data_IF_754618050298
#
_entry.id   IF_754618050298
#
_cell.length_a   1.000
_cell.length_b   1.000
_cell.length_c   1.000
_cell.angle_alpha   90.00
_cell.angle_beta   90.00
_cell.angle_gamma   90.00
#
_symmetry.space_group_name_H-M   'P 1'
#
loop_
_entity.id
_entity.type
_entity.pdbx_description
1 polymer ?
#
# COMPACT_ATOMS: atom_id res chain seq x y z
N UNK A 1 13.88 7.27 15.04
CA UNK A 1 14.94 8.39 14.06
C UNK A 1 15.34 7.62 13.00
N UNK A 2 14.18 8.02 11.96
CA UNK A 2 14.77 7.30 10.58
C UNK A 2 16.28 7.46 10.26
N UNK A 3 17.25 6.42 10.12
CA UNK A 3 18.62 6.58 9.92
C UNK A 3 19.44 7.26 8.24
N UNK A 4 19.53 8.53 8.66
CA UNK A 4 20.04 9.31 7.67
C UNK A 4 20.27 8.61 6.58
N UNK A 5 20.41 8.97 5.10
CA UNK A 5 21.15 8.39 4.61
C UNK A 5 22.42 8.94 3.54
N UNK A 6 23.08 8.14 3.83
CA UNK A 6 24.37 8.70 3.71
C UNK A 6 25.36 7.76 2.48
N UNK A 7 26.25 8.38 1.84
CA UNK A 7 26.95 7.47 0.45
C UNK A 7 27.31 5.87 1.09
N UNK A 8 27.59 5.65 2.55
CA UNK A 8 28.00 4.78 3.23
C UNK A 8 26.59 3.50 3.74
N UNK A 9 25.80 4.04 3.54
CA UNK A 9 25.02 3.08 4.09
C UNK A 9 23.84 2.80 2.89
N UNK A 10 23.98 3.56 1.86
CA UNK A 10 23.03 3.12 0.74
C UNK A 10 23.31 2.17 0.35
N UNK A 11 23.68 1.21 -0.39
CA UNK A 11 23.52 -0.27 -0.62
C UNK A 11 22.69 -0.93 0.01
N UNK A 12 22.75 -0.80 1.07
CA UNK A 12 21.99 -1.45 2.65
C UNK A 12 20.66 -1.25 2.41
N UNK A 13 20.24 -0.11 2.22
CA UNK A 13 19.06 0.83 2.09
C UNK A 13 18.28 0.39 1.11
N UNK A 14 19.30 0.63 -0.05
CA UNK A 14 18.43 -0.49 -1.51
C UNK A 14 18.18 -1.63 -1.35
N UNK A 15 19.31 -2.66 -0.73
CA UNK A 15 18.61 -3.84 -0.50
C UNK A 15 17.51 -4.58 0.18
N UNK A 16 17.77 -3.40 1.48
CA UNK A 16 16.45 -3.64 2.37
C UNK A 16 14.97 -3.21 1.49
N UNK A 17 15.35 -1.60 0.85
CA UNK A 17 14.28 -1.34 0.56
C UNK A 17 13.55 -2.28 -1.41
N UNK A 18 14.56 -3.23 -1.38
CA UNK A 18 14.29 -4.46 -2.84
C UNK A 18 13.24 -5.19 -1.89
N UNK A 19 13.89 -5.96 -0.84
CA UNK A 19 13.08 -7.11 -0.12
C UNK A 19 11.56 -6.81 0.54
N UNK A 20 11.74 -5.40 0.75
CA UNK A 20 10.07 -4.46 1.02
C UNK A 20 9.25 -4.91 0.11
N UNK A 21 9.37 -3.99 -1.40
CA UNK A 21 8.88 -4.83 -1.97
C UNK A 21 8.47 -5.60 -2.39
N UNK A 22 9.79 -6.75 -2.81
CA UNK A 22 9.07 -7.94 -3.32
C UNK A 22 8.48 -8.85 -2.16
N UNK A 23 8.65 -8.70 -1.18
CA UNK A 23 7.82 -9.23 0.43
C UNK A 23 6.35 -8.70 0.07
N UNK A 24 6.07 -7.37 -0.15
CA UNK A 24 4.72 -6.62 -0.71
C UNK A 24 4.52 -7.38 -2.03
N UNK A 25 4.96 -7.48 -3.12
CA UNK A 25 4.59 -7.96 -4.07
C UNK A 25 3.91 -9.34 -3.72
N UNK A 26 4.86 -10.62 -3.61
CA UNK A 26 4.22 -11.54 -3.25
C UNK A 26 2.84 -12.19 -2.28
N UNK A 27 2.71 -10.91 -1.50
CA UNK A 27 1.79 -11.00 -0.44
C UNK A 27 0.73 -10.95 -1.61
N UNK A 28 0.30 -9.43 -2.15
CA UNK A 28 -0.80 -9.01 -3.16
C UNK A 28 -0.86 -10.23 -3.89
N UNK A 29 0.01 -10.47 -4.70
CA UNK A 29 -0.15 -11.69 -6.36
C UNK A 29 -1.02 -12.42 -5.04
N UNK A 30 -0.70 -13.51 -4.03
CA UNK A 30 -1.16 -14.60 -3.39
C UNK A 30 -2.67 -14.39 -3.15
N UNK A 31 -3.05 -12.92 -2.67
CA UNK A 31 -4.24 -12.70 -2.41
C UNK A 31 -5.10 -12.59 -3.88
N UNK A 32 -4.48 -12.22 -4.74
CA UNK A 32 -5.29 -11.63 -5.90
C UNK A 32 -5.56 -12.85 -6.69
N UNK A 33 -4.69 -14.05 -7.09
CA UNK A 33 -4.47 -15.59 -6.84
C UNK A 33 -6.02 -16.36 -6.51
N UNK A 34 -5.88 -15.95 -5.14
CA UNK A 34 -7.38 -16.49 -4.83
C UNK A 34 -8.15 -15.84 -5.11
N UNK A 35 -8.33 -14.82 -5.33
CA UNK A 35 -9.54 -13.99 -5.35
C UNK A 35 -10.25 -13.98 -7.01
N UNK A 36 -8.93 -14.04 -7.96
CA UNK A 36 -9.50 -14.49 -9.30
C UNK A 36 -9.89 -16.45 -9.02
N UNK A 37 -9.26 -16.98 -8.67
CA UNK A 37 -10.07 -18.69 -8.59
C UNK A 37 -11.23 -18.54 -8.02
N UNK A 38 -11.64 -17.40 -7.33
CA UNK A 38 -13.09 -17.29 -6.70
C UNK A 38 -13.88 -16.47 -7.64
N UNK A 39 -13.76 -16.10 -8.36
CA UNK A 39 -14.25 -15.20 -9.98
C UNK A 39 -14.96 -13.95 -9.30
N UNK A 40 -14.36 -12.89 -8.07
CA UNK A 40 -13.86 -12.23 -8.26
C UNK A 40 -13.50 -10.78 -8.49
N UNK A 41 -14.32 -10.14 -8.97
CA UNK A 41 -13.89 -9.07 -10.22
C UNK A 41 -13.50 -7.53 -9.50
N UNK A 42 -13.93 -7.63 -8.28
CA UNK A 42 -14.08 -6.09 -7.91
C UNK A 42 -12.74 -6.06 -6.38
N UNK A 43 -11.89 -5.54 -6.11
CA UNK A 43 -10.66 -5.52 -5.32
C UNK A 43 -11.19 -4.84 -4.31
N UNK A 44 -12.11 -3.71 -4.56
CA UNK A 44 -12.42 -2.58 -3.73
C UNK A 44 -13.39 -3.12 -3.18
N UNK A 45 -14.53 -3.80 -3.40
CA UNK A 45 -15.73 -4.13 -2.47
C UNK A 45 -15.58 -5.43 -1.42
N UNK A 46 -14.41 -5.95 -2.32
CA UNK A 46 -13.61 -7.41 -1.57
C UNK A 46 -13.09 -6.68 -0.04
N UNK A 47 -12.16 -5.79 0.35
CA UNK A 47 -11.53 -5.49 1.54
C UNK A 47 -12.56 -5.47 2.57
N UNK A 48 -13.79 -4.57 2.14
CA UNK A 48 -14.44 -4.54 3.20
C UNK A 48 -15.31 -6.26 3.48
N UNK A 49 -15.07 -6.79 2.31
CA UNK A 49 -16.08 -7.89 3.01
C UNK A 49 -15.49 -9.25 3.41
N UNK A 50 -13.64 -8.72 3.55
CA UNK A 50 -12.37 -9.36 4.00
C UNK A 50 -12.83 -8.95 5.77
N UNK A 51 -13.18 -7.89 6.21
CA UNK A 51 -13.23 -7.36 7.11
C UNK A 51 -14.48 -7.24 7.98
N UNK A 52 -15.29 -7.94 7.32
CA UNK A 52 -16.61 -8.02 7.68
C UNK A 52 -16.92 -9.40 9.32
N UNK A 53 -16.04 -10.00 9.16
CA UNK A 53 -16.06 -11.17 10.68
C UNK A 53 -15.09 -10.66 11.36
N UNK A 54 -14.26 -9.29 11.20
CA UNK A 54 -13.48 -9.25 12.26
C UNK A 54 -14.38 -8.15 13.35
N UNK A 55 -15.60 -7.96 12.28
CA UNK A 55 -16.55 -7.13 13.41
C UNK A 55 -16.34 -5.64 13.10
N UNK A 56 -15.81 -5.15 11.56
CA UNK A 56 -15.76 -4.07 10.74
C UNK A 56 -16.75 -2.41 10.88
N UNK A 57 -16.61 -1.88 12.19
CA UNK A 57 -17.30 -0.92 12.08
C UNK A 57 -16.73 0.48 11.05
N UNK A 58 -17.93 0.82 10.46
CA UNK A 58 -17.86 1.83 9.40
C UNK A 58 -18.72 2.71 9.53
N UNK A 59 -18.09 4.36 10.10
CA UNK A 59 -18.62 5.29 10.75
C UNK A 59 -17.95 6.59 10.35
N UNK A 60 -19.09 7.64 10.18
CA UNK A 60 -18.50 8.85 9.61
C UNK A 60 -17.70 9.59 11.11
N UNK A 61 -16.49 10.05 10.70
CA UNK A 61 -15.95 10.42 11.66
C UNK A 61 -15.25 12.07 11.22
N UNK A 62 -15.52 12.90 11.71
CA UNK A 62 -14.89 14.58 11.04
C UNK A 62 -13.75 14.95 11.37
N UNK A 63 -12.86 13.87 10.98
CA UNK A 63 -11.33 14.33 10.95
C UNK A 63 -10.84 13.72 9.57
N UNK A 64 -10.45 14.58 8.74
CA UNK A 64 -9.98 14.16 7.25
C UNK A 64 -8.34 13.82 6.91
N UNK A 65 -8.02 13.94 8.25
CA UNK A 65 -6.47 13.17 8.40
C UNK A 65 -6.65 12.11 9.31
N UNK A 66 -8.05 11.45 9.65
CA UNK A 66 -7.80 10.45 10.16
C UNK A 66 -8.94 9.40 9.12
N UNK A 67 -8.01 8.23 8.75
CA UNK A 67 -9.05 7.44 7.55
C UNK A 67 -9.34 5.83 8.29
N UNK A 68 -8.46 5.46 9.33
CA UNK A 68 -8.92 4.02 9.99
C UNK A 68 -8.18 3.77 10.81
N UNK A 69 -8.56 2.43 11.74
CA UNK A 69 -7.22 1.98 12.58
C UNK A 69 -7.78 0.62 13.15
N UNK A 70 -6.91 -0.25 13.13
CA UNK A 70 -7.45 -2.03 14.16
C UNK A 70 -7.74 -0.86 15.66
N UNK A 71 -8.86 -1.53 16.81
CA UNK A 71 -8.85 -0.92 17.98
C UNK A 71 -8.79 -2.88 18.33
N UNK A 72 -8.27 -2.83 19.51
CA UNK A 72 -7.96 -4.38 20.47
C UNK A 72 -8.86 -4.21 21.52
N UNK A 73 -10.07 -4.83 21.33
CA UNK A 73 -10.78 -4.92 22.62
C UNK A 73 -11.06 -6.66 23.15
N UNK A 74 -10.41 -7.06 24.09
CA UNK A 74 -10.60 -8.30 24.71
C UNK A 74 -9.95 -9.39 23.64
N UNK A 75 -8.72 -8.89 23.43
CA UNK A 75 -7.68 -9.78 22.23
C UNK A 75 -8.70 -9.95 20.93
N UNK A 76 -10.01 -9.38 20.28
CA UNK A 76 -10.14 -9.34 19.36
C UNK A 76 -9.63 -7.95 18.65
N UNK A 77 -8.91 -7.99 17.78
CA UNK A 77 -9.10 -7.07 16.61
C UNK A 77 -9.77 -6.82 15.76
N UNK A 78 -10.46 -5.25 15.85
CA UNK A 78 -11.74 -5.03 15.23
C UNK A 78 -11.65 -3.68 14.17
N UNK A 79 -11.50 -4.04 13.26
CA UNK A 79 -10.89 -2.69 12.22
C UNK A 79 -12.08 -1.51 12.10
N UNK A 80 -11.96 -0.29 12.09
CA UNK A 80 -12.71 1.12 12.04
C UNK A 80 -11.95 1.77 10.73
N UNK A 81 -13.60 1.79 10.30
CA UNK A 81 -12.79 2.73 9.00
C UNK A 81 -14.06 4.13 8.97
N UNK A 82 -13.22 5.46 8.66
CA UNK A 82 -14.35 6.36 8.50
C UNK A 82 -14.45 6.76 6.92
N UNK A 83 -16.11 6.51 7.58
CA UNK A 83 -17.17 6.99 5.96
C UNK A 83 -16.91 8.04 5.69
N UNK A 84 -16.65 9.07 6.38
CA UNK A 84 -16.85 10.92 6.00
C UNK A 84 -15.95 10.97 4.63
N UNK A 85 -14.85 10.09 4.74
CA UNK A 85 -13.89 10.12 3.65
C UNK A 85 -14.48 9.53 2.48
N UNK A 86 -13.62 9.90 1.29
CA UNK A 86 -14.30 9.44 0.17
C UNK A 86 -13.77 7.74 -0.02
N UNK A 87 -14.84 7.63 -1.39
CA UNK A 87 -14.65 5.93 -1.24
C UNK A 87 -13.62 5.30 -1.69
N UNK A 88 -12.74 5.98 -2.43
CA UNK A 88 -11.18 5.38 -3.14
C UNK A 88 -10.14 5.55 -1.52
N UNK A 89 -10.40 6.21 -0.76
CA UNK A 89 -9.67 6.37 0.39
C UNK A 89 -10.66 5.47 1.68
N UNK A 90 -11.68 5.21 1.51
CA UNK A 90 -12.03 4.00 2.30
C UNK A 90 -11.81 3.02 1.56
N UNK A 91 -11.61 2.40 0.97
CA UNK A 91 -10.83 1.00 0.19
C UNK A 91 -9.07 0.97 0.33
N UNK A 92 -8.87 2.14 0.08
CA UNK A 92 -7.43 2.01 0.68
C UNK A 92 -6.98 1.86 2.14
N UNK A 93 -7.97 2.63 2.81
CA UNK A 93 -7.57 2.33 4.53
C UNK A 93 -7.84 0.50 4.73
N UNK A 94 -8.99 0.18 4.04
CA UNK A 94 -9.42 -1.28 4.54
C UNK A 94 -8.38 -2.20 3.91
N UNK A 95 -7.90 -1.91 2.70
CA UNK A 95 -6.26 -2.73 2.18
C UNK A 95 -5.15 -2.62 3.16
N UNK A 96 -5.13 -1.76 3.87
CA UNK A 96 -4.38 -0.85 5.03
C UNK A 96 -4.56 -1.86 6.40
N UNK A 97 -5.57 -1.60 6.95
CA UNK A 97 -6.02 -2.48 7.70
C UNK A 97 -5.89 -4.15 7.91
N UNK A 98 -6.38 -4.32 6.19
CA UNK A 98 -5.99 -6.15 6.13
C UNK A 98 -4.53 -6.59 6.34
N UNK A 99 -3.57 -5.69 5.72
CA UNK A 99 -2.24 -5.80 5.94
C UNK A 99 -2.19 -6.23 7.75
N UNK A 100 -2.05 -5.20 8.14
CA UNK A 100 -2.12 -5.34 9.86
C UNK A 100 -2.64 -6.77 10.19
N UNK A 101 -3.93 -6.80 10.28
CA UNK A 101 -5.06 -7.99 10.48
C UNK A 101 -4.35 -8.92 10.68
N UNK A 102 -3.98 -9.30 9.04
CA UNK A 102 -3.02 -10.62 8.34
C UNK A 102 -1.85 -10.79 8.69
N UNK A 103 -1.19 -10.15 8.34
CA UNK A 103 0.73 -10.00 8.24
C UNK A 103 1.48 -9.32 9.63
N UNK A 104 0.58 -7.83 10.13
CA UNK A 104 1.81 -7.68 11.33
C UNK A 104 1.32 -8.37 12.47
N UNK A 105 2.77 -8.78 12.80
CA UNK A 105 2.74 -9.91 14.08
C UNK A 105 3.51 -9.06 15.36
N UNK A 106 3.03 -7.45 15.35
CA UNK A 106 3.40 -6.36 16.08
C UNK A 106 2.14 -6.82 17.71
N UNK A 107 2.83 -7.48 18.89
CA UNK A 107 2.17 -7.04 19.99
C UNK A 107 2.19 -5.73 20.15
N UNK A 108 1.36 -5.28 20.56
CA UNK A 108 0.63 -3.56 21.23
C UNK A 108 1.52 -2.97 22.84
N UNK A 109 2.35 -4.13 22.89
CA UNK A 109 3.22 -4.35 24.14
C UNK A 109 4.48 -3.51 24.06
N UNK A 110 5.42 -3.64 22.87
CA UNK A 110 6.54 -2.94 22.69
C UNK A 110 6.80 -2.38 21.36
N UNK A 111 6.11 -1.43 21.15
CA UNK A 111 5.88 -0.42 19.69
C UNK A 111 7.52 0.47 20.04
N UNK A 112 8.25 -0.71 19.29
CA UNK A 112 9.50 0.79 19.16
C UNK A 112 9.20 1.75 17.57
N UNK A 113 9.86 2.83 18.04
CA UNK A 113 8.96 3.61 16.52
C UNK A 113 9.34 3.26 15.29
N UNK A 114 10.80 2.66 15.36
CA UNK A 114 11.35 2.35 13.94
C UNK A 114 10.57 1.28 13.18
N UNK A 115 9.74 0.38 14.14
CA UNK A 115 9.53 -1.27 13.42
C UNK A 115 8.13 -0.60 12.71
N UNK A 116 7.90 0.12 13.68
CA UNK A 116 6.06 1.34 13.86
C UNK A 116 6.12 1.73 12.03
N UNK A 117 7.21 2.94 11.73
CA UNK A 117 7.45 3.25 10.56
C UNK A 117 7.50 2.49 9.51
N UNK A 118 8.25 1.47 9.74
CA UNK A 118 8.21 0.51 8.63
C UNK A 118 7.10 -0.30 8.13
N UNK A 119 6.71 -1.06 9.10
CA UNK A 119 5.28 -1.41 9.06
C UNK A 119 4.15 -0.76 8.09
N UNK A 120 4.03 -0.07 8.46
CA UNK A 120 3.05 1.54 8.30
C UNK A 120 2.98 1.41 6.63
N UNK A 121 4.78 1.93 6.23
CA UNK A 121 5.06 1.45 4.96
C UNK A 121 4.68 0.40 4.03
N UNK A 122 4.58 -0.72 5.00
CA UNK A 122 4.53 -2.18 4.42
C UNK A 122 3.12 -1.67 3.77
N UNK A 123 2.39 -1.80 4.76
CA UNK A 123 0.67 -1.65 4.70
C UNK A 123 0.56 -0.94 3.33
N UNK A 124 0.94 0.34 3.65
CA UNK A 124 0.48 1.23 2.49
C UNK A 124 0.93 1.03 0.66
N UNK A 125 2.02 -0.20 0.92
CA UNK A 125 2.59 -0.38 -0.49
C UNK A 125 1.68 -1.30 -0.87
N UNK A 126 1.44 -2.46 0.24
CA UNK A 126 0.33 -2.94 -0.23
C UNK A 126 -0.95 -2.96 -0.91
N UNK A 127 -1.59 -2.20 0.37
CA UNK A 127 -2.81 -1.39 -0.06
C UNK A 127 -2.64 -0.97 -1.51
N UNK A 128 -1.47 -0.06 -1.98
CA UNK A 128 -1.40 0.33 -2.60
C UNK A 128 -1.65 -0.56 -4.56
N UNK A 129 -1.26 -1.82 -4.17
CA UNK A 129 -0.41 -2.91 -5.16
C UNK A 129 -2.20 -3.38 -5.26
N UNK A 130 -3.07 -3.74 -4.03
CA UNK A 130 -4.12 -4.59 -4.34
C UNK A 130 -5.27 -3.29 -4.51
N UNK A 131 -5.03 -2.26 -5.25
CA UNK A 131 -5.82 -1.32 -5.55
C UNK A 131 -5.65 -1.43 -7.05
N UNK A 132 -4.14 -1.23 -7.38
CA UNK A 132 -3.61 -0.54 -8.65
C UNK A 132 -3.09 -1.94 -9.71
N UNK A 133 -2.67 -2.82 -8.80
CA UNK A 133 -1.60 -3.54 -9.42
C UNK A 133 -0.17 -3.41 -9.64
N UNK A 134 -0.05 -3.63 -11.43
CA UNK A 134 1.01 -2.90 -11.51
C UNK A 134 0.74 -1.82 -12.60
N UNK A 135 0.66 -0.59 -11.78
CA UNK A 135 0.19 0.68 -12.44
C UNK A 135 0.95 1.14 -13.59
N UNK A 136 2.53 0.57 -13.59
CA UNK A 136 3.49 1.37 -14.17
C UNK A 136 3.37 1.62 -15.60
N UNK A 137 2.86 0.20 -16.60
CA UNK A 137 2.25 -0.07 -18.07
C UNK A 137 1.50 1.09 -18.31
N UNK A 138 -0.08 1.01 -17.46
CA UNK A 138 -1.05 1.89 -17.83
C UNK A 138 -0.46 3.51 -17.65
N UNK A 139 0.18 4.02 -16.89
CA UNK A 139 0.73 5.36 -16.50
C UNK A 139 1.69 5.50 -17.64
N UNK A 140 2.78 5.08 -18.40
CA UNK A 140 3.63 4.81 -19.59
C UNK A 140 3.13 5.16 -20.59
N UNK A 141 1.61 4.71 -21.40
CA UNK A 141 0.67 5.22 -22.14
C UNK A 141 0.19 6.05 -22.45
N UNK A 142 -0.02 7.08 -20.66
CA UNK A 142 0.07 8.04 -20.93
C UNK A 142 0.83 9.25 -21.63
N UNK A 143 1.29 9.12 -22.25
CA UNK A 143 2.78 10.09 -22.70
C UNK A 143 3.00 11.02 -22.77
N UNK A 144 1.52 11.50 -23.54
CA UNK A 144 0.83 12.64 -24.55
C UNK A 144 0.33 13.78 -22.75
N UNK A 145 0.36 13.09 -22.04
CA UNK A 145 -0.70 13.86 -20.53
C UNK A 145 0.80 14.69 -19.76
N UNK A 146 0.79 15.77 -19.25
CA UNK A 146 1.83 16.08 -18.19
C UNK A 146 1.39 15.28 -16.73
N UNK A 147 2.36 15.96 -15.87
CA UNK A 147 2.25 14.68 -14.86
C UNK A 147 1.24 14.90 -14.13
N UNK A 148 0.69 15.34 -13.80
CA UNK A 148 -0.56 16.30 -12.83
C UNK A 148 -2.10 15.06 -13.55
N UNK A 149 -2.01 15.72 -15.07
CA UNK A 149 -3.09 14.94 -15.80
C UNK A 149 -2.97 13.40 -15.40
N UNK A 150 -1.63 12.73 -15.46
CA UNK A 150 -1.92 11.52 -15.47
C UNK A 150 -1.87 10.81 -13.99
N UNK A 151 -2.01 11.45 -13.25
CA UNK A 151 -1.88 11.03 -12.13
C UNK A 151 -3.25 11.36 -11.47
N UNK A 152 -4.05 12.13 -11.96
CA UNK A 152 -5.54 12.50 -11.87
C UNK A 152 -6.44 11.46 -12.77
N UNK A 153 -5.90 10.72 -13.98
CA UNK A 153 -6.42 9.94 -14.72
C UNK A 153 -6.75 8.46 -13.98
N UNK A 154 -4.62 8.59 -13.68
CA UNK A 154 -5.10 6.90 -12.83
C UNK A 154 -5.65 6.79 -11.73
N UNK A 155 -5.51 8.07 -10.72
CA UNK A 155 -7.18 7.76 -9.85
C UNK A 155 -8.15 7.48 -10.32
N UNK A 156 -8.87 8.03 -10.95
CA UNK A 156 -10.14 7.97 -12.17
C UNK A 156 -10.17 6.35 -12.30
N UNK A 157 -9.64 5.75 -13.38
CA UNK A 157 -9.18 4.70 -13.66
C UNK A 157 -9.50 3.47 -13.19
N UNK A 158 -8.66 3.78 -11.75
CA UNK A 158 -8.56 2.61 -10.62
C UNK A 158 -9.49 2.93 -9.66
N UNK A 159 -10.19 4.13 -9.24
CA UNK A 159 -10.73 4.61 -8.51
C UNK A 159 -10.03 4.28 -6.88
N UNK A 160 -8.65 5.39 -7.18
CA UNK A 160 -7.65 4.79 -6.04
C UNK A 160 -7.22 6.36 -5.35
N UNK A 161 -6.91 6.78 -4.56
CA UNK A 161 -6.63 7.80 -3.85
C UNK A 161 -5.19 8.23 -4.11
N UNK A 162 -5.31 9.44 -4.45
CA UNK A 162 -3.80 10.20 -4.73
C UNK A 162 -2.61 9.50 -4.24
N UNK A 163 -2.16 9.25 -2.80
CA UNK A 163 -1.47 8.85 -2.35
C UNK A 163 -1.09 7.42 -2.69
N UNK A 164 -1.80 6.63 -3.18
CA UNK A 164 -2.02 5.16 -3.35
C UNK A 164 -1.20 5.60 -4.83
N UNK A 165 -1.87 5.86 -5.88
CA UNK A 165 -1.20 6.18 -6.95
C UNK A 165 0.79 6.76 -6.93
N UNK A 166 0.90 7.94 -6.08
CA UNK A 166 1.91 8.10 -5.84
C UNK A 166 3.18 7.01 -5.34
N UNK A 167 2.65 6.02 -4.01
CA UNK A 167 2.84 5.25 -3.65
C UNK A 167 3.29 4.15 -4.77
N UNK A 168 2.84 3.78 -5.54
CA UNK A 168 3.03 2.86 -6.64
C UNK A 168 4.02 3.14 -7.49
N UNK A 169 3.59 4.18 -8.08
CA UNK A 169 4.79 5.08 -8.77
C UNK A 169 6.42 4.54 -8.64
N UNK A 170 6.44 5.29 -7.04
CA UNK A 170 7.66 6.01 -6.53
C UNK A 170 8.25 4.32 -6.13
N UNK A 171 7.45 3.94 -5.79
CA UNK A 171 8.36 2.00 -5.68
C UNK A 171 8.44 1.47 -6.89
N UNK A 172 8.08 1.90 -8.00
CA UNK A 172 7.78 1.43 -9.14
C UNK A 172 9.54 2.10 -10.01
N UNK A 173 9.32 3.57 -9.66
CA UNK A 173 10.72 4.14 -10.57
C UNK A 173 11.84 4.09 -9.70
N UNK A 174 12.13 3.78 -8.38
CA UNK A 174 12.92 2.92 -7.69
C UNK A 174 13.32 1.65 -8.01
N UNK A 175 12.51 0.62 -8.62
CA UNK A 175 12.82 -0.60 -9.28
C UNK A 175 13.95 -0.84 -10.34
N UNK A 176 12.80 0.47 -11.55
CA UNK A 176 13.84 0.87 -12.70
C UNK A 176 15.50 1.95 -12.20
N UNK A 177 15.44 2.71 -11.45
CA UNK A 177 16.70 2.89 -11.59
C UNK A 177 18.18 1.90 -10.79
N UNK A 178 17.65 1.00 -10.00
CA UNK A 178 18.61 -0.11 -9.39
C UNK A 178 18.71 -1.36 -10.88
N UNK A 179 17.86 -1.34 -11.37
CA UNK A 179 17.95 -2.19 -12.35
C UNK A 179 18.45 -2.14 -14.15
N UNK A 180 18.71 -0.59 -14.08
CA UNK A 180 19.35 -0.30 -15.63
C UNK A 180 20.70 -0.13 -15.22
N UNK A 181 21.66 -1.00 -16.23
CA UNK A 181 22.96 -0.92 -16.07
C UNK A 181 23.90 0.39 -15.33
N UNK A 182 24.68 0.18 -14.92
CA UNK A 182 25.49 1.21 -14.32
C UNK A 182 26.16 2.29 -15.61
N UNK A 183 26.42 3.16 -15.62
CA UNK A 183 27.11 4.06 -16.64
C UNK A 183 28.61 3.20 -16.71
N UNK A 184 28.94 2.83 -15.89
CA UNK A 184 30.34 1.89 -15.97
C UNK A 184 30.31 0.32 -16.09
N UNK A 185 28.96 0.01 -16.56
CA UNK A 185 28.63 -1.73 -16.73
C UNK A 185 29.15 -1.52 -18.80
N UNK A 186 29.17 0.31 -18.83
CA UNK A 186 29.24 0.43 -20.41
C UNK A 186 30.43 0.44 -21.00
N UNK A 187 31.34 0.02 -20.73
CA UNK A 187 33.18 0.02 -21.18
C UNK A 187 33.80 -1.06 -21.90
#
# INVERSE_FOLDING_TARGET
MSEKIVAGNLDEVISKNAEIRDEMREKAVLIRTNLNRMQISSSNRLAMQILKPYGLIQMPIDNPFWSGAIFVKNGKKIPVINTALPRANQYFTAWHEIYHLIYDKVSFSHIIETETVMEERKAEYFASLMLLGNLLPYYTELSEMDFLSKIFHCMDAFAAPYKAVLIALYESAVCLLYTSPSPRDIS
#
